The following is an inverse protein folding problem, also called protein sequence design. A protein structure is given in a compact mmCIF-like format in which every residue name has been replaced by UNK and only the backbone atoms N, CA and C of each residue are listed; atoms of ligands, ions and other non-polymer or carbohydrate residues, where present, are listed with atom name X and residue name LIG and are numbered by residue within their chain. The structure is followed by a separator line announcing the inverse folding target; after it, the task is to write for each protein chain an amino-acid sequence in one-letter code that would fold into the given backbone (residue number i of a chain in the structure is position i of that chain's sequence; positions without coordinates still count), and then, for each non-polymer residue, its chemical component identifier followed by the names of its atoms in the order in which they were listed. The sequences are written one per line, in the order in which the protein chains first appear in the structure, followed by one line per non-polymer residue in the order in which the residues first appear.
data_IF_080184483188
#
_entry.id   IF_080184483188
#
_cell.length_a   1.000
_cell.length_b   1.000
_cell.length_c   1.000
_cell.angle_alpha   90.00
_cell.angle_beta   90.00
_cell.angle_gamma   90.00
#
_symmetry.space_group_name_H-M   'P 1'
#
loop_
_entity.id
_entity.type
_entity.pdbx_description
1 polymer ?
#
# COMPACT_ATOMS: atom_id res chain seq x y z
N UNK A 1 -22.20 21.68 -8.38
CA UNK A 1 -20.92 21.97 -8.23
C UNK A 1 -20.38 23.73 -8.11
N UNK A 2 -21.09 23.61 -6.70
CA UNK A 2 -20.39 24.77 -5.97
C UNK A 2 -19.42 24.50 -4.75
N UNK A 3 -19.17 23.20 -4.34
CA UNK A 3 -18.41 23.19 -3.43
C UNK A 3 -16.65 22.77 -3.45
N UNK A 4 -16.29 22.91 -4.64
CA UNK A 4 -15.12 22.47 -5.15
C UNK A 4 -13.71 23.50 -5.38
N UNK A 5 -14.44 24.61 -5.40
CA UNK A 5 -13.46 25.92 -4.87
C UNK A 5 -13.29 26.44 -3.86
N UNK A 6 -13.81 26.03 -2.87
CA UNK A 6 -13.88 26.60 -1.04
C UNK A 6 -12.43 26.26 -0.66
N UNK A 7 -12.02 27.13 -0.10
CA UNK A 7 -10.72 26.94 0.84
C UNK A 7 -10.81 25.98 2.11
N UNK A 8 -10.55 25.19 2.20
CA UNK A 8 -10.44 24.55 4.07
C UNK A 8 -9.76 24.77 4.81
N UNK A 9 -10.01 24.95 5.71
CA UNK A 9 -8.92 24.67 7.09
C UNK A 9 -8.75 23.71 8.14
N UNK A 10 -7.21 23.30 8.56
CA UNK A 10 -7.12 22.21 9.51
C UNK A 10 -6.65 22.56 10.45
N UNK A 11 -6.68 22.64 11.70
CA UNK A 11 -5.99 22.72 12.79
C UNK A 11 -5.38 21.54 13.62
N UNK A 12 -4.31 21.57 13.82
CA UNK A 12 -4.01 20.56 14.64
C UNK A 12 -2.35 20.18 14.89
N UNK A 13 -2.14 19.28 15.46
CA UNK A 13 -0.63 18.71 15.64
C UNK A 13 -0.05 17.83 14.57
N UNK A 14 0.99 18.16 13.43
CA UNK A 14 1.11 17.94 12.29
C UNK A 14 2.93 17.04 12.48
N UNK A 15 2.75 16.03 11.87
CA UNK A 15 4.16 15.65 11.52
C UNK A 15 3.80 15.06 10.15
N UNK A 16 4.86 14.83 9.18
CA UNK A 16 5.05 14.49 8.23
C UNK A 16 6.88 14.29 7.96
N UNK A 17 7.59 13.84 6.73
CA UNK A 17 8.68 13.80 6.32
C UNK A 17 8.49 14.87 5.28
N UNK A 18 9.40 15.31 5.36
CA UNK A 18 9.40 16.64 3.63
C UNK A 18 10.09 16.39 2.36
N UNK A 19 10.94 15.09 2.66
CA UNK A 19 11.84 14.74 1.12
C UNK A 19 11.64 13.26 1.15
N UNK A 20 11.75 12.75 -0.01
CA UNK A 20 12.26 10.74 0.59
C UNK A 20 14.28 10.67 0.68
N UNK A 21 14.25 9.82 1.36
CA UNK A 21 15.23 9.06 1.91
C UNK A 21 16.14 8.13 1.41
N UNK A 22 17.03 8.02 1.34
CA UNK A 22 17.81 6.95 0.50
C UNK A 22 18.63 6.31 1.65
N UNK A 23 18.80 7.22 2.93
CA UNK A 23 19.54 6.36 4.14
C UNK A 23 18.96 6.41 5.44
N UNK A 24 17.89 5.37 6.02
CA UNK A 24 17.00 5.67 7.07
C UNK A 24 18.33 6.53 8.24
N UNK A 25 19.14 6.85 8.45
CA UNK A 25 19.62 7.90 9.46
C UNK A 25 19.39 9.26 8.95
N UNK A 26 19.12 10.04 7.96
CA UNK A 26 18.70 10.70 7.47
C UNK A 26 17.36 10.86 7.55
N UNK A 27 16.36 10.43 7.95
CA UNK A 27 14.59 10.46 8.23
C UNK A 27 14.66 11.48 9.44
N UNK A 28 15.47 11.01 10.68
CA UNK A 28 15.23 12.21 11.63
C UNK A 28 15.23 13.69 11.20
N UNK A 29 16.38 14.07 10.49
CA UNK A 29 16.90 15.51 9.88
C UNK A 29 15.52 16.00 8.63
N UNK A 30 14.91 14.71 8.35
CA UNK A 30 13.87 15.08 7.28
C UNK A 30 12.52 15.40 8.06
N UNK A 31 12.19 14.90 9.42
CA UNK A 31 11.12 14.53 9.80
C UNK A 31 10.80 16.17 10.49
N UNK A 32 9.19 16.81 9.79
CA UNK A 32 8.76 17.89 10.42
C UNK A 32 7.73 17.57 11.04
N UNK A 33 7.85 17.80 12.50
CA UNK A 33 6.99 18.50 13.36
C UNK A 33 6.18 19.99 13.58
N UNK A 34 4.94 19.83 13.85
CA UNK A 34 4.61 21.06 14.05
C UNK A 34 3.44 21.00 15.31
N UNK A 35 3.69 21.41 16.27
CA UNK A 35 2.41 21.51 17.32
C UNK A 35 1.44 22.26 17.20
N UNK A 36 1.37 22.76 16.94
CA UNK A 36 -0.29 23.73 16.51
C UNK A 36 0.02 24.38 15.17
N UNK A 37 0.01 23.76 14.57
CA UNK A 37 -0.08 23.59 12.39
C UNK A 37 -1.54 23.91 12.00
N UNK A 38 -1.40 24.59 10.70
CA UNK A 38 -2.00 24.79 9.93
C UNK A 38 -2.08 24.31 8.53
N UNK A 39 -3.23 23.57 7.71
CA UNK A 39 -3.22 23.11 6.72
C UNK A 39 -4.45 23.33 6.20
N UNK A 40 -4.05 24.55 4.86
CA UNK A 40 -4.48 25.23 3.87
C UNK A 40 -5.11 23.95 2.90
N UNK A 41 -6.47 23.76 2.35
CA UNK A 41 -6.71 22.73 1.30
C UNK A 41 -7.70 23.89 -0.05
N UNK A 42 -7.36 23.26 -0.42
CA UNK A 42 -8.18 24.21 -2.45
C UNK A 42 -7.71 22.97 -3.17
N UNK A 43 -9.28 22.59 -3.47
CA UNK A 43 -9.55 21.58 -4.90
C UNK A 43 -8.75 20.27 -4.61
N UNK A 44 -8.81 19.97 -3.46
CA UNK A 44 -7.83 18.61 -2.78
C UNK A 44 -6.60 18.42 -2.73
N UNK A 45 -6.27 19.75 -2.88
CA UNK A 45 -4.61 19.68 -2.59
C UNK A 45 -3.83 20.68 -1.50
N UNK A 46 -3.57 20.17 -1.33
CA UNK A 46 -2.35 21.72 -0.18
C UNK A 46 -2.15 22.82 -1.11
N UNK A 47 -2.79 23.39 -0.14
CA UNK A 47 -2.83 25.08 -0.90
C UNK A 47 -1.40 25.56 -0.25
N UNK A 48 -1.23 25.55 1.56
CA UNK A 48 -0.48 26.01 1.91
C UNK A 48 -0.42 25.05 3.78
N UNK A 49 1.08 24.98 4.08
CA UNK A 49 0.89 23.99 5.23
C UNK A 49 2.42 24.86 6.22
N UNK A 50 2.14 24.92 7.22
CA UNK A 50 3.13 25.43 8.28
C UNK A 50 2.62 26.04 9.97
N UNK A 51 3.17 26.37 10.41
CA UNK A 51 2.51 26.93 11.64
C UNK A 51 1.36 27.60 11.80
N UNK A 52 0.54 28.20 12.95
CA UNK A 52 -0.54 28.09 13.08
C UNK A 52 -0.41 30.01 12.85
N UNK A 53 0.07 30.41 13.77
CA UNK A 53 0.61 31.81 14.01
C UNK A 53 0.93 32.41 12.52
N UNK A 54 1.64 31.34 11.63
CA UNK A 54 2.13 32.41 10.31
C UNK A 54 0.86 32.44 9.32
N UNK A 55 0.11 31.30 9.40
CA UNK A 55 -0.55 31.27 8.22
C UNK A 55 -2.14 31.68 8.36
N UNK A 56 -2.65 31.75 9.92
CA UNK A 56 -3.95 32.01 10.28
C UNK A 56 -4.73 33.13 9.78
N UNK A 57 -3.51 34.19 9.51
CA UNK A 57 -4.18 35.03 8.56
C UNK A 57 -4.46 35.17 6.91
N UNK A 58 -4.38 34.45 6.48
CA UNK A 58 -4.63 33.55 5.35
C UNK A 58 -6.16 32.88 5.06
N UNK A 59 -6.75 32.84 6.60
CA UNK A 59 -8.24 32.26 6.52
C UNK A 59 -9.31 33.43 6.26
N UNK A 60 -9.90 33.36 5.43
CA UNK A 60 -11.38 34.50 5.26
C UNK A 60 -12.24 33.86 6.34
N UNK A 61 -12.92 34.90 6.77
CA UNK A 61 -13.51 34.69 8.11
C UNK A 61 -14.82 33.78 8.01
N UNK A 62 -15.53 34.20 6.43
CA UNK A 62 -16.15 33.21 5.79
C UNK A 62 -15.90 31.65 6.37
N UNK A 63 -14.92 31.02 6.49
CA UNK A 63 -13.95 29.68 6.73
C UNK A 63 -14.35 29.45 7.84
N UNK A 64 -15.11 28.23 8.29
CA UNK A 64 -14.74 27.30 9.66
C UNK A 64 -13.36 26.74 9.32
N UNK A 65 -12.61 26.57 10.54
CA UNK A 65 -11.50 26.03 10.78
C UNK A 65 -12.04 24.59 11.69
N UNK A 66 -11.59 23.54 11.40
CA UNK A 66 -11.87 22.47 11.94
C UNK A 66 -10.76 22.24 13.15
N UNK A 67 -10.76 22.11 14.37
CA UNK A 67 -10.05 21.76 15.11
C UNK A 67 -9.66 20.05 15.48
N UNK A 68 -8.10 20.12 15.77
CA UNK A 68 -8.02 18.97 15.95
C UNK A 68 -6.75 19.15 16.88
N UNK A 69 -6.62 19.94 17.56
CA UNK A 69 -6.10 20.17 18.77
C UNK A 69 -5.74 19.36 19.45
N UNK A 70 -4.79 18.25 20.08
CA UNK A 70 -4.80 17.20 20.89
C UNK A 70 -4.76 15.84 20.14
N UNK A 71 -4.74 16.10 18.74
CA UNK A 71 -4.96 15.14 18.06
C UNK A 71 -3.54 14.98 17.01
N UNK A 72 -2.93 14.17 16.39
CA UNK A 72 -2.32 13.87 15.56
C UNK A 72 -2.47 13.84 14.21
N UNK A 73 -2.15 14.43 13.54
CA UNK A 73 -2.33 14.48 12.03
C UNK A 73 -1.04 14.15 11.19
N UNK A 74 -1.57 13.13 10.37
CA UNK A 74 -0.21 12.61 9.52
C UNK A 74 -0.67 12.33 7.94
N UNK A 75 0.19 11.93 6.82
CA UNK A 75 -0.29 11.93 5.96
C UNK A 75 -1.02 10.56 5.73
N UNK A 76 -2.08 10.57 4.78
CA UNK A 76 -2.75 9.11 4.47
C UNK A 76 -1.67 7.86 4.50
N UNK A 77 -2.04 6.35 4.54
CA UNK A 77 -1.26 5.73 4.79
C UNK A 77 -1.54 5.29 3.93
N UNK A 78 0.00 4.55 2.63
CA UNK A 78 0.07 4.08 2.06
C UNK A 78 0.00 2.49 1.74
N UNK A 79 -0.86 1.48 1.27
CA UNK A 79 -0.53 0.10 1.30
C UNK A 79 0.10 -0.39 -0.21
N UNK A 80 0.90 -1.21 -0.02
CA UNK A 80 1.84 -1.19 -1.71
C UNK A 80 1.70 -2.97 -2.04
N UNK A 81 0.84 -3.56 -1.36
CA UNK A 81 0.15 -4.94 -1.58
C UNK A 81 -0.54 -5.29 -0.64
N UNK A 82 -1.56 -5.42 -1.52
CA UNK A 82 -3.22 -6.17 -0.49
C UNK A 82 -3.83 -6.71 -1.50
N UNK A 83 -4.55 -7.51 -0.92
CA UNK A 83 -5.56 -8.40 -1.65
C UNK A 83 -7.23 -8.26 -1.51
N UNK A 84 -7.94 -7.65 -2.02
CA UNK A 84 -9.18 -7.35 -1.75
C UNK A 84 -9.89 -7.95 -1.34
N UNK A 85 -9.84 -9.33 -2.85
CA UNK A 85 -11.26 -10.23 -2.89
C UNK A 85 -10.56 -11.02 -1.84
N UNK A 86 -9.63 -11.49 -0.66
CA UNK A 86 -9.22 -12.14 0.31
C UNK A 86 -9.99 -11.57 1.66
N UNK A 87 -10.66 -10.51 1.45
CA UNK A 87 -11.03 -9.46 2.47
C UNK A 87 -11.78 -10.81 3.77
N UNK A 88 -12.44 -11.69 3.14
CA UNK A 88 -13.57 -12.80 3.78
C UNK A 88 -12.65 -13.70 5.01
N UNK A 89 -11.59 -14.05 3.96
CA UNK A 89 -10.70 -15.07 4.38
C UNK A 89 -9.77 -14.71 5.69
N UNK A 90 -9.79 -13.77 6.08
CA UNK A 90 -9.00 -12.90 7.27
C UNK A 90 -8.72 -13.46 8.60
N UNK A 91 -8.05 -14.55 9.08
CA UNK A 91 -7.67 -15.10 10.32
C UNK A 91 -8.58 -16.65 9.90
N UNK A 92 -8.87 -17.36 8.47
CA UNK A 92 -8.99 -18.40 8.41
C UNK A 92 -7.22 -19.62 8.88
N UNK A 93 -7.69 -20.33 9.01
CA UNK A 93 -6.85 -20.99 9.62
C UNK A 93 -5.49 -21.26 9.11
N UNK A 94 -4.20 -20.92 9.66
CA UNK A 94 -3.25 -21.06 8.69
C UNK A 94 -2.36 -22.25 8.45
N UNK A 95 -1.84 -22.15 7.30
CA UNK A 95 -1.28 -22.98 6.30
C UNK A 95 0.03 -22.92 5.58
N UNK A 96 0.62 -23.33 5.18
CA UNK A 96 1.78 -23.20 4.33
C UNK A 96 1.46 -22.39 2.71
N UNK A 97 2.22 -21.48 2.91
CA UNK A 97 1.47 -20.55 1.30
C UNK A 97 0.76 -21.52 -0.20
N UNK A 98 1.65 -22.73 -0.51
CA UNK A 98 0.66 -23.57 -1.74
C UNK A 98 -0.72 -23.78 -0.80
N UNK A 99 -0.35 -24.64 0.32
CA UNK A 99 -1.66 -25.22 0.50
C UNK A 99 -2.72 -24.42 1.00
N UNK A 100 -2.33 -22.55 1.49
CA UNK A 100 -3.22 -21.74 1.82
C UNK A 100 -4.26 -21.42 0.47
N UNK A 101 -3.00 -20.82 -0.51
CA UNK A 101 -3.86 -20.54 -1.65
C UNK A 101 -5.08 -21.69 -2.00
N UNK A 102 -4.74 -23.24 -2.55
CA UNK A 102 -6.22 -24.27 -2.50
C UNK A 102 -6.71 -24.04 -1.45
N UNK A 103 -6.75 -24.39 -0.53
CA UNK A 103 -7.90 -24.71 0.76
C UNK A 103 -8.71 -23.44 0.74
N UNK A 104 -8.72 -22.05 1.11
CA UNK A 104 -8.78 -20.66 1.56
C UNK A 104 -8.98 -19.72 0.76
N UNK A 105 -8.04 -19.44 -0.45
CA UNK A 105 -7.67 -18.40 -1.54
C UNK A 105 -8.83 -18.48 -2.56
N UNK A 106 -8.54 -19.54 -3.50
CA UNK A 106 -8.85 -19.53 -4.49
C UNK A 106 -11.12 -20.11 -4.75
N UNK A 107 -10.58 -20.61 -3.28
CA UNK A 107 -12.67 -20.80 -3.23
C UNK A 107 -13.22 -19.48 -3.04
N UNK A 108 -12.36 -18.69 -2.08
CA UNK A 108 -13.13 -17.19 -1.83
C UNK A 108 -12.92 -16.46 -3.57
N UNK A 109 -11.68 -16.07 -4.30
CA UNK A 109 -12.07 -15.75 -5.45
C UNK A 109 -12.96 -15.83 -6.64
N UNK A 110 -13.11 -17.14 -6.51
CA UNK A 110 -13.92 -17.68 -7.44
C UNK A 110 -15.71 -16.89 -7.35
N UNK A 111 -15.96 -16.04 -6.14
CA UNK A 111 -17.21 -15.88 -6.01
C UNK A 111 -17.30 -14.36 -6.63
N UNK A 112 -16.26 -13.74 -6.94
CA UNK A 112 -16.01 -12.53 -7.24
C UNK A 112 -15.95 -11.92 -9.46
N UNK A 113 -16.75 -13.97 -9.73
CA UNK A 113 -17.45 -13.59 -11.19
C UNK A 113 -18.67 -13.06 -10.90
N UNK A 114 -19.50 -13.05 -9.82
CA UNK A 114 -20.81 -12.54 -9.53
C UNK A 114 -20.42 -11.07 -9.11
N UNK A 115 -20.98 -9.52 -10.25
CA UNK A 115 -20.71 -8.55 -10.63
C UNK A 115 -21.07 -8.11 -8.63
N UNK A 116 -22.37 -8.36 -8.55
CA UNK A 116 -23.32 -7.76 -7.61
C UNK A 116 -22.30 -7.77 -6.39
N UNK A 117 -21.90 -9.31 -5.88
CA UNK A 117 -21.13 -9.73 -5.05
C UNK A 117 -19.75 -8.84 -4.62
N UNK A 118 -19.10 -8.70 -6.25
CA UNK A 118 -17.58 -8.03 -6.32
C UNK A 118 -17.59 -6.27 -5.33
N UNK A 119 -19.14 -5.83 -6.23
CA UNK A 119 -19.94 -4.47 -5.54
C UNK A 119 -19.44 -4.31 -4.32
N UNK A 120 -20.33 -5.49 -3.98
CA UNK A 120 -20.90 -5.40 -1.84
C UNK A 120 -19.50 -5.66 -1.53
N UNK A 121 -18.40 -6.41 -2.09
CA UNK A 121 -17.35 -6.56 -1.13
C UNK A 121 -16.06 -5.41 -1.74
N UNK A 122 -16.84 -4.95 -2.47
CA UNK A 122 -15.33 -3.42 -3.14
C UNK A 122 -15.56 -2.60 -1.74
N UNK A 123 -16.89 -2.20 -1.58
CA UNK A 123 -17.68 -1.38 -0.85
C UNK A 123 -16.98 -1.59 0.83
N UNK A 124 -17.53 -2.41 1.18
CA UNK A 124 -16.97 -3.15 2.12
C UNK A 124 -15.00 -2.81 2.62
N UNK A 125 -14.61 -3.31 1.24
CA UNK A 125 -13.12 -3.16 1.38
C UNK A 125 -12.54 -1.61 1.61
N UNK A 126 -13.43 -0.89 0.46
CA UNK A 126 -12.91 0.82 0.70
C UNK A 126 -12.95 1.24 1.71
N UNK A 127 -14.15 0.99 2.89
CA UNK A 127 -14.69 1.30 3.47
C UNK A 127 -13.52 0.71 4.84
N UNK A 128 -13.11 -0.76 4.83
CA UNK A 128 -12.11 -0.66 5.94
C UNK A 128 -10.48 -0.45 5.23
N UNK A 129 -10.44 0.14 4.41
CA UNK A 129 -8.98 1.02 4.11
C UNK A 129 -8.88 2.29 5.04
N UNK A 130 -10.26 2.84 4.81
CA UNK A 130 -10.78 4.55 5.26
C UNK A 130 -10.70 4.06 6.92
N UNK A 131 -11.37 3.42 7.55
CA UNK A 131 -11.57 2.97 8.50
C UNK A 131 -9.90 2.74 9.61
N UNK A 132 -9.22 2.79 8.83
CA UNK A 132 -7.80 2.46 9.37
C UNK A 132 -7.02 3.54 8.56
N UNK A 133 -7.26 4.46 8.18
CA UNK A 133 -6.62 5.46 7.50
C UNK A 133 -5.65 5.30 6.18
N UNK A 134 -5.71 4.34 5.63
CA UNK A 134 -5.32 3.87 4.17
C UNK A 134 -6.06 4.50 3.23
N UNK A 135 -5.61 5.86 2.19
CA UNK A 135 -5.91 6.85 1.30
C UNK A 135 -5.23 6.06 0.02
N UNK A 136 -4.19 5.64 0.12
CA UNK A 136 -3.90 4.57 -1.04
C UNK A 136 -3.25 3.53 -0.98
N UNK A 137 -3.58 2.76 -1.91
CA UNK A 137 -3.17 1.27 -2.15
C UNK A 137 -3.16 0.52 -3.45
N UNK A 138 -1.92 -0.54 -3.50
CA UNK A 138 -1.89 -1.04 -4.46
C UNK A 138 -2.45 -2.68 -4.81
N UNK A 139 -3.38 -2.82 -5.18
CA UNK A 139 -4.43 -3.94 -5.08
C UNK A 139 -4.23 -4.85 -5.77
N UNK A 140 -4.06 -6.32 -5.63
CA UNK A 140 -4.93 -7.13 -6.34
C UNK A 140 -6.30 -7.46 -6.52
N UNK A 141 -6.72 -7.85 -7.92
CA UNK A 141 -8.08 -7.96 -7.92
C UNK A 141 -8.23 -9.41 -7.93
N UNK A 142 -8.92 -9.73 -8.88
CA UNK A 142 -9.11 -11.49 -9.29
C UNK A 142 -8.83 -11.63 -11.08
N UNK A 143 -9.10 -12.80 -11.42
CA UNK A 143 -9.23 -12.96 -12.43
C UNK A 143 -10.28 -12.76 -13.69
N UNK A 144 -11.16 -12.14 -12.67
CA UNK A 144 -12.71 -11.88 -13.24
C UNK A 144 -12.65 -10.39 -13.65
N UNK A 145 -12.64 -9.71 -14.75
CA UNK A 145 -12.61 -8.20 -14.93
C UNK A 145 -13.50 -7.38 -14.22
N UNK A 146 -14.59 -7.95 -13.77
CA UNK A 146 -15.80 -7.18 -13.43
C UNK A 146 -15.26 -7.05 -12.10
N UNK A 147 -14.22 -7.86 -11.26
CA UNK A 147 -13.88 -7.42 -9.91
C UNK A 147 -12.84 -6.37 -9.62
N UNK A 148 -12.02 -6.14 -10.73
CA UNK A 148 -11.68 -4.84 -10.88
C UNK A 148 -12.91 -3.56 -11.68
N UNK A 149 -13.37 -4.37 -12.12
CA UNK A 149 -14.39 -2.47 -12.38
C UNK A 149 -15.48 -2.06 -11.00
N UNK A 150 -15.91 -3.19 -10.42
CA UNK A 150 -16.36 -2.89 -9.26
C UNK A 150 -15.29 -2.38 -7.89
N UNK A 151 -14.21 -2.36 -7.74
CA UNK A 151 -12.88 -1.88 -7.05
C UNK A 151 -13.05 -0.59 -7.59
N UNK A 152 -12.48 0.13 -9.22
CA UNK A 152 -12.11 1.23 -9.66
C UNK A 152 -13.83 2.08 -9.44
N UNK A 153 -15.06 1.00 -9.43
CA UNK A 153 -16.05 2.10 -9.11
C UNK A 153 -16.02 2.53 -7.91
N UNK A 154 -16.00 1.73 -6.99
CA UNK A 154 -16.10 2.25 -5.50
C UNK A 154 -14.91 3.41 -5.38
N UNK A 155 -13.80 3.08 -5.48
CA UNK A 155 -12.74 3.92 -5.58
C UNK A 155 -12.91 5.97 -5.61
N UNK A 156 -13.80 5.62 -7.29
CA UNK A 156 -13.95 6.79 -7.84
C UNK A 156 -15.15 7.43 -7.30
N UNK A 157 -16.08 6.49 -6.77
CA UNK A 157 -16.97 7.73 -5.81
C UNK A 157 -16.77 8.57 -4.42
N UNK A 158 -15.59 8.15 -4.28
CA UNK A 158 -14.93 9.10 -3.13
C UNK A 158 -13.43 9.27 -3.94
N UNK A 159 -12.91 9.98 -5.06
CA UNK A 159 -11.91 10.24 -5.39
C UNK A 159 -10.39 9.06 -5.00
N UNK A 160 -10.67 8.27 -4.34
CA UNK A 160 -9.39 7.38 -4.12
C UNK A 160 -8.40 7.18 -4.98
N UNK A 161 -7.12 7.11 -4.51
CA UNK A 161 -5.73 7.25 -5.27
C UNK A 161 -5.69 5.87 -4.94
N UNK A 162 -6.28 4.83 -6.25
CA UNK A 162 -5.91 3.51 -6.67
C UNK A 162 -5.12 2.66 -7.43
N UNK A 163 -4.29 1.72 -7.31
CA UNK A 163 -4.19 0.88 -8.33
C UNK A 163 -4.37 -0.14 -7.77
N UNK A 164 -4.82 -0.44 -9.31
CA UNK A 164 -5.44 -2.15 -9.29
C UNK A 164 -5.23 -2.64 -10.28
N UNK A 165 -5.16 -3.93 -10.24
CA UNK A 165 -5.24 -5.07 -12.10
C UNK A 165 -6.01 -6.12 -12.07
N UNK A 166 -6.27 -6.64 -13.01
CA UNK A 166 -6.91 -8.14 -12.73
C UNK A 166 -5.78 -9.21 -12.87
N UNK A 167 -6.02 -9.96 -11.97
CA UNK A 167 -4.95 -11.34 -11.98
C UNK A 167 -4.96 -12.09 -13.28
N UNK A 168 -3.49 -12.30 -13.45
CA UNK A 168 -3.20 -13.16 -14.46
C UNK A 168 -3.07 -14.42 -14.19
N UNK A 169 -3.80 -15.22 -14.80
CA UNK A 169 -3.34 -17.29 -13.96
C UNK A 169 -3.82 -17.85 -15.70
N UNK A 170 -2.77 -18.70 -15.95
CA UNK A 170 -3.15 -19.88 -17.41
C UNK A 170 -2.67 -21.22 -16.74
N UNK A 171 -1.68 -21.45 -15.73
CA UNK A 171 -1.76 -22.62 -15.67
C UNK A 171 -1.82 -23.15 -14.18
N UNK A 172 -1.74 -23.97 -13.48
CA UNK A 172 -1.31 -24.49 -12.28
C UNK A 172 -2.48 -23.71 -10.88
N UNK A 173 -3.60 -23.35 -11.74
CA UNK A 173 -4.78 -22.96 -10.59
C UNK A 173 -6.50 -23.63 -11.25
N UNK A 174 -7.20 -23.69 -10.34
CA UNK A 174 -8.11 -24.29 -10.79
C UNK A 174 -8.97 -23.71 -11.34
N UNK A 175 -9.91 -24.50 -12.78
CA UNK A 175 -10.34 -23.93 -13.89
C UNK A 175 -11.01 -23.05 -13.67
N UNK A 176 -12.09 -22.86 -13.07
CA UNK A 176 -12.58 -21.33 -12.85
C UNK A 176 -11.93 -20.26 -12.61
N UNK A 177 -10.54 -20.28 -12.38
CA UNK A 177 -10.00 -19.40 -12.12
C UNK A 177 -8.46 -19.10 -13.15
N UNK A 178 -8.75 -19.74 -14.32
CA UNK A 178 -7.85 -20.02 -15.32
C UNK A 178 -8.26 -19.03 -16.28
N UNK A 179 -7.56 -18.18 -16.70
CA UNK A 179 -7.38 -17.45 -18.23
C UNK A 179 -6.54 -18.24 -19.46
N UNK A 180 -6.55 -17.62 -20.47
CA UNK A 180 -5.63 -18.18 -21.48
C UNK A 180 -4.61 -16.69 -21.32
N UNK A 181 -3.49 -16.79 -22.03
CA UNK A 181 -2.72 -15.64 -22.48
C UNK A 181 -3.51 -14.81 -23.35
N UNK A 182 -4.05 -15.23 -24.25
CA UNK A 182 -4.85 -14.37 -25.09
C UNK A 182 -5.76 -13.10 -24.11
N UNK A 183 -6.81 -14.30 -23.89
CA UNK A 183 -8.07 -13.43 -23.05
C UNK A 183 -7.58 -12.98 -21.78
N UNK A 184 -6.54 -12.95 -21.57
CA UNK A 184 -5.74 -12.11 -19.88
C UNK A 184 -5.51 -10.90 -20.06
N UNK A 185 -4.64 -10.57 -22.22
CA UNK A 185 -4.00 -9.99 -22.40
C UNK A 185 -5.52 -8.86 -22.96
N UNK A 186 -6.19 -9.69 -23.54
CA UNK A 186 -7.57 -8.30 -23.82
C UNK A 186 -8.16 -7.79 -23.18
N UNK A 187 -8.45 -8.67 -21.78
CA UNK A 187 -9.28 -8.34 -20.48
C UNK A 187 -8.34 -7.33 -19.72
N UNK A 188 -7.29 -7.08 -19.75
CA UNK A 188 -5.89 -6.42 -19.25
C UNK A 188 -6.11 -5.01 -20.15
N UNK A 189 -6.17 -4.88 -21.37
CA UNK A 189 -5.99 -3.91 -22.12
C UNK A 189 -6.89 -3.17 -22.20
N UNK A 190 -8.70 -3.97 -21.93
CA UNK A 190 -9.60 -2.85 -21.97
C UNK A 190 -9.93 -2.47 -20.30
N UNK A 191 -9.27 -3.01 -19.47
CA UNK A 191 -9.56 -2.44 -18.09
C UNK A 191 -8.75 -1.24 -18.21
N UNK A 192 -6.93 -1.13 -18.61
CA UNK A 192 -6.57 0.10 -18.79
C UNK A 192 -6.78 0.94 -19.77
N UNK A 193 -7.76 0.78 -20.50
CA UNK A 193 -7.70 1.64 -21.00
C UNK A 193 -9.03 2.48 -20.68
N UNK A 194 -9.93 1.95 -19.88
CA UNK A 194 -11.36 2.49 -19.22
C UNK A 194 -10.89 3.12 -17.93
N UNK A 195 -9.79 2.82 -17.15
CA UNK A 195 -9.42 2.96 -15.99
C UNK A 195 -8.37 3.42 -15.28
N UNK A 196 -7.34 3.63 -16.39
CA UNK A 196 -5.60 3.82 -16.61
C UNK A 196 -5.81 5.54 -16.44
N UNK A 197 -5.17 6.44 -15.52
CA UNK A 197 -5.70 7.74 -15.28
C UNK A 197 -7.05 8.56 -15.54
N UNK A 198 -8.05 7.53 -15.05
CA UNK A 198 -9.21 7.71 -14.80
C UNK A 198 -9.73 8.84 -13.62
N UNK A 199 -9.17 10.07 -13.53
CA UNK A 199 -9.24 10.76 -12.07
C UNK A 199 -8.01 10.20 -11.69
N UNK A 200 -8.11 9.91 -10.32
CA UNK A 200 -6.69 9.41 -9.35
C UNK A 200 -6.51 7.62 -9.73
N UNK A 201 -7.24 6.65 -11.04
CA UNK A 201 -7.41 5.63 -10.58
C UNK A 201 -5.98 5.32 -11.82
N UNK A 202 -5.07 4.15 -11.04
CA UNK A 202 -4.40 3.50 -12.34
C UNK A 202 -3.90 2.36 -12.12
N UNK A 203 -3.96 1.66 -13.46
CA UNK A 203 -3.86 0.43 -13.67
C UNK A 203 -2.24 -0.41 -13.22
N UNK A 204 -2.57 -1.67 -12.54
CA UNK A 204 -1.35 -2.56 -12.37
C UNK A 204 -1.25 -3.61 -13.32
N UNK A 205 -0.35 -4.44 -14.67
CA UNK A 205 -0.54 -5.39 -14.74
C UNK A 205 -0.12 -6.65 -13.92
N UNK A 206 -0.74 -7.64 -13.75
CA UNK A 206 -0.76 -8.37 -12.37
C UNK A 206 -0.49 -9.52 -12.48
N UNK A 207 0.43 -10.33 -13.16
CA UNK A 207 0.44 -11.65 -13.27
C UNK A 207 0.81 -12.09 -11.52
N UNK A 208 -0.12 -12.87 -11.19
CA UNK A 208 0.00 -13.46 -9.75
C UNK A 208 1.51 -13.55 -9.57
N UNK A 209 1.86 -15.08 -10.05
CA UNK A 209 3.52 -14.94 -9.84
C UNK A 209 3.73 -16.08 -10.76
N UNK A 210 4.97 -16.21 -10.79
CA UNK A 210 5.53 -17.11 -11.87
C UNK A 210 5.09 -18.50 -12.20
N UNK A 211 4.69 -19.10 -11.13
CA UNK A 211 4.09 -20.93 -11.04
C UNK A 211 2.75 -20.73 -11.84
N UNK A 212 2.02 -19.62 -11.61
CA UNK A 212 0.59 -19.75 -12.25
C UNK A 212 0.53 -19.14 -13.66
N UNK A 213 1.67 -18.21 -14.62
CA UNK A 213 1.47 -18.10 -15.66
C UNK A 213 2.56 -18.70 -16.26
N UNK A 214 2.50 -18.88 -17.81
CA UNK A 214 3.05 -19.78 -18.64
C UNK A 214 3.81 -18.61 -19.33
N UNK A 215 4.78 -19.05 -20.15
CA UNK A 215 5.66 -18.23 -21.21
C UNK A 215 4.64 -17.34 -21.59
N UNK A 216 3.77 -17.65 -22.37
CA UNK A 216 3.01 -17.21 -23.64
C UNK A 216 2.24 -16.07 -22.68
N UNK A 217 1.83 -16.45 -21.23
CA UNK A 217 1.02 -15.43 -20.86
C UNK A 217 1.98 -14.13 -20.08
N UNK A 218 3.50 -14.73 -19.83
CA UNK A 218 4.47 -13.65 -19.10
C UNK A 218 4.03 -12.72 -20.86
N UNK A 219 4.71 -12.99 -22.00
CA UNK A 219 5.01 -12.52 -23.38
C UNK A 219 3.60 -11.39 -23.41
N UNK A 220 2.53 -11.63 -23.13
CA UNK A 220 1.20 -10.71 -22.82
C UNK A 220 1.08 -10.02 -21.71
N UNK A 221 2.04 -10.32 -20.63
CA UNK A 221 2.30 -8.88 -19.93
C UNK A 221 3.31 -8.63 -20.10
N UNK A 222 4.79 -8.57 -20.99
CA UNK A 222 5.60 -7.72 -21.29
C UNK A 222 4.90 -7.25 -22.30
N UNK A 223 4.03 -7.40 -23.33
CA UNK A 223 3.04 -6.49 -24.44
C UNK A 223 2.52 -5.62 -24.10
N UNK A 224 1.70 -5.71 -22.78
CA UNK A 224 0.80 -4.47 -22.07
C UNK A 224 1.82 -3.73 -22.01
N UNK A 225 2.86 -4.14 -21.17
CA UNK A 225 3.70 -3.04 -20.71
C UNK A 225 4.60 -2.40 -21.86
N UNK A 226 4.49 -2.96 -22.79
CA UNK A 226 5.29 -2.15 -23.70
C UNK A 226 3.97 -1.13 -24.53
N UNK A 227 2.80 -1.50 -24.75
CA UNK A 227 1.83 -0.87 -25.27
C UNK A 227 1.37 0.25 -24.43
N UNK A 228 1.54 -0.04 -22.87
CA UNK A 228 0.80 1.26 -21.55
C UNK A 228 2.20 1.02 -20.99
N UNK A 229 3.06 2.36 -21.31
CA UNK A 229 5.03 1.44 -20.46
C UNK A 229 4.61 2.60 -19.29
N UNK A 230 3.73 3.35 -18.83
CA UNK A 230 3.73 4.21 -17.83
C UNK A 230 2.17 3.39 -16.68
N UNK A 231 1.98 2.06 -16.64
CA UNK A 231 0.99 1.23 -16.08
C UNK A 231 2.33 0.57 -14.84
N UNK A 232 1.54 0.19 -14.03
CA UNK A 232 2.66 -0.53 -12.75
C UNK A 232 2.61 -1.76 -13.12
N UNK A 233 3.42 -3.01 -12.89
CA UNK A 233 3.85 -4.11 -12.69
C UNK A 233 3.31 -4.19 -11.36
N UNK A 234 2.60 -5.59 -10.71
CA UNK A 234 2.68 -6.14 -9.20
C UNK A 234 2.40 -7.53 -9.39
N UNK A 235 3.45 -7.96 -8.81
CA UNK A 235 3.47 -9.47 -8.74
C UNK A 235 4.02 -10.07 -7.24
N UNK A 236 4.00 -11.36 -6.79
CA UNK A 236 5.05 -11.76 -5.50
C UNK A 236 6.52 -12.63 -6.43
N UNK A 237 6.97 -12.81 -5.29
CA UNK A 237 8.62 -12.75 -5.26
C UNK A 237 9.40 -13.47 -3.94
N UNK A 238 9.72 -13.96 -4.17
CA UNK A 238 10.54 -15.15 -3.58
C UNK A 238 9.72 -15.15 -2.12
N UNK A 239 8.82 -15.36 -1.81
CA UNK A 239 7.91 -15.46 -0.86
C UNK A 239 8.20 -16.61 -0.24
N UNK A 240 8.46 -17.66 -0.53
CA UNK A 240 8.48 -19.32 0.01
C UNK A 240 9.68 -19.96 -0.49
N UNK A 241 10.09 -20.77 0.57
CA UNK A 241 11.63 -21.81 -0.57
C UNK A 241 10.78 -22.76 -1.54
N UNK A 242 9.80 -23.29 -0.69
CA UNK A 242 8.75 -24.19 -1.79
C UNK A 242 8.05 -23.26 -3.26
N UNK A 243 7.72 -22.53 -2.96
CA UNK A 243 7.36 -21.49 -4.35
C UNK A 243 8.82 -21.60 -5.11
N UNK A 244 10.46 -20.99 -4.85
CA UNK A 244 11.22 -21.11 -5.25
C UNK A 244 11.69 -21.44 -6.15
N UNK A 245 11.14 -23.28 -5.28
CA UNK A 245 11.93 -24.29 -5.75
C UNK A 245 10.43 -24.73 -7.16
N UNK A 246 9.82 -24.48 -7.30
CA UNK A 246 8.63 -25.06 -8.49
C UNK A 246 8.94 -23.89 -8.78
N UNK A 247 9.36 -22.71 -8.84
CA UNK A 247 9.24 -21.68 -10.19
C UNK A 247 10.99 -22.08 -10.94
N UNK A 248 11.97 -22.49 -10.05
CA UNK A 248 12.63 -23.04 -10.86
C UNK A 248 12.98 -24.27 -11.43
N UNK A 249 11.71 -25.29 -11.38
CA UNK A 249 11.43 -26.40 -12.10
C UNK A 249 10.67 -26.27 -12.96
N UNK A 250 9.91 -25.14 -12.94
CA UNK A 250 9.07 -24.16 -14.23
C UNK A 250 9.66 -23.56 -14.90
N UNK A 251 10.57 -22.66 -14.67
CA UNK A 251 11.74 -22.09 -15.94
C UNK A 251 13.17 -21.93 -15.32
N UNK A 252 13.16 -22.86 -15.98
CA UNK A 252 14.86 -24.30 -15.58
C UNK A 252 16.11 -22.97 -16.17
N UNK A 253 16.11 -22.43 -17.25
CA UNK A 253 16.73 -21.38 -18.30
C UNK A 253 16.63 -20.03 -18.22
N UNK A 254 15.96 -19.70 -16.65
CA UNK A 254 16.83 -18.91 -16.14
C UNK A 254 17.16 -18.51 -15.03
N UNK A 255 17.76 -17.15 -14.66
CA UNK A 255 18.75 -17.31 -13.44
C UNK A 255 18.26 -16.93 -12.40
N UNK A 256 17.13 -17.40 -11.97
CA UNK A 256 16.78 -17.04 -10.20
C UNK A 256 15.10 -16.57 -10.58
N UNK A 257 14.95 -16.84 -10.00
CA UNK A 257 12.47 -16.02 -9.63
C UNK A 257 12.89 -14.47 -10.32
N UNK A 258 13.09 -13.44 -9.91
CA UNK A 258 13.13 -12.56 -10.76
C UNK A 258 13.78 -12.43 -12.10
N UNK A 259 14.26 -13.11 -13.03
CA UNK A 259 15.10 -13.24 -13.35
C UNK A 259 14.07 -13.58 -14.51
N UNK A 260 12.92 -14.39 -14.35
CA UNK A 260 11.83 -14.64 -14.94
C UNK A 260 10.91 -13.42 -15.30
N UNK A 261 11.04 -12.58 -14.20
CA UNK A 261 10.35 -11.23 -14.63
C UNK A 261 10.69 -10.78 -15.66
N UNK A 262 12.36 -10.09 -15.03
CA UNK A 262 12.81 -9.24 -16.10
C UNK A 262 13.16 -9.90 -17.51
N UNK A 263 13.30 -10.96 -17.81
CA UNK A 263 13.67 -11.33 -19.14
C UNK A 263 12.37 -10.91 -20.10
N UNK A 264 11.04 -10.66 -19.65
CA UNK A 264 9.88 -10.66 -19.76
C UNK A 264 9.70 -8.58 -20.12
N UNK A 265 10.77 -8.14 -19.56
CA UNK A 265 10.60 -6.68 -19.16
C UNK A 265 9.77 -5.72 -18.04
N UNK A 266 9.24 -7.50 -16.98
CA UNK A 266 8.42 -6.47 -15.89
C UNK A 266 8.78 -6.41 -14.45
N UNK A 267 10.61 -5.46 -14.69
CA UNK A 267 11.51 -4.80 -13.78
C UNK A 267 11.27 -3.60 -14.30
N UNK A 268 11.05 -2.81 -13.41
CA UNK A 268 11.39 -1.36 -13.55
C UNK A 268 10.75 -0.60 -12.62
N UNK A 269 10.76 0.76 -12.82
CA UNK A 269 10.13 1.97 -11.70
C UNK A 269 8.95 2.12 -11.25
N UNK A 270 8.25 1.12 -11.92
CA UNK A 270 6.59 1.49 -11.80
C UNK A 270 6.31 -0.16 -11.60
N UNK A 271 7.54 -1.12 -11.01
CA UNK A 271 6.91 -2.37 -10.62
C UNK A 271 7.24 -2.43 -8.90
N UNK A 272 6.17 -3.00 -8.47
CA UNK A 272 6.16 -3.59 -7.26
C UNK A 272 6.31 -5.23 -6.78
N UNK A 273 7.11 -5.83 -6.02
CA UNK A 273 7.35 -7.22 -5.82
C UNK A 273 7.28 -7.07 -4.08
N UNK A 274 5.94 -8.12 -3.97
CA UNK A 274 5.50 -8.67 -2.89
C UNK A 274 6.17 -9.55 -1.85
N UNK A 275 6.47 -9.60 -0.97
CA UNK A 275 7.35 -10.18 0.11
C UNK A 275 8.97 -10.27 0.19
N UNK A 276 9.51 -11.07 -1.13
CA UNK A 276 10.96 -10.82 -1.50
C UNK A 276 11.65 -11.14 -0.12
N UNK A 277 11.42 -12.26 0.42
CA UNK A 277 11.72 -12.56 1.83
C UNK A 277 12.94 -13.78 1.59
N UNK A 278 13.19 -14.27 0.53
CA UNK A 278 14.57 -15.33 0.10
C UNK A 278 15.49 -14.98 -1.33
N UNK A 279 15.30 -13.32 -1.57
CA UNK A 279 16.00 -13.17 -2.57
C UNK A 279 18.23 -13.51 -2.16
N UNK A 280 17.72 -13.70 -3.84
CA UNK A 280 19.72 -14.16 -3.64
C UNK A 280 20.32 -13.20 -3.81
N UNK A 281 21.75 -12.82 -3.83
CA UNK A 281 22.74 -11.50 -4.01
C UNK A 281 22.04 -10.56 -5.52
N UNK A 282 22.20 -11.89 -6.42
CA UNK A 282 22.05 -11.12 -7.84
C UNK A 282 20.63 -10.34 -8.10
N UNK A 283 19.32 -10.93 -7.53
CA UNK A 283 18.01 -10.30 -7.41
C UNK A 283 18.22 -9.24 -6.38
N UNK A 284 18.41 -9.04 -5.34
CA UNK A 284 18.47 -7.84 -4.47
C UNK A 284 19.93 -6.56 -6.24
N UNK A 285 20.43 -7.09 -6.32
CA UNK A 285 21.27 -6.22 -7.13
C UNK A 285 20.56 -5.37 -8.32
N UNK A 286 19.77 -6.89 -9.19
CA UNK A 286 18.99 -6.50 -9.82
C UNK A 286 17.38 -5.15 -10.14
N UNK A 287 16.83 -5.40 -8.74
CA UNK A 287 16.01 -4.54 -7.77
C UNK A 287 16.72 -3.21 -7.91
N UNK A 288 17.78 -3.20 -7.45
CA UNK A 288 18.24 -1.82 -7.88
C UNK A 288 18.51 -0.92 -9.17
N UNK A 289 19.56 -2.20 -9.64
CA UNK A 289 19.68 -1.75 -10.80
C UNK A 289 18.14 -1.39 -11.66
N UNK A 290 17.02 -1.78 -12.02
CA UNK A 290 16.20 -1.69 -12.91
C UNK A 290 15.35 -0.73 -12.00
N UNK A 291 15.23 -0.16 -10.31
CA UNK A 291 14.82 0.79 -9.48
C UNK A 291 13.49 0.06 -9.49
N UNK A 292 13.58 -0.81 -9.60
CA UNK A 292 11.99 -1.85 -8.85
C UNK A 292 11.55 -1.70 -7.28
N UNK A 293 10.60 -2.12 -6.88
CA UNK A 293 10.52 -1.69 -5.51
C UNK A 293 9.70 -2.83 -4.86
N UNK A 294 10.05 -3.35 -3.50
CA UNK A 294 9.66 -3.87 -2.81
C UNK A 294 8.49 -3.88 -1.37
N UNK A 295 7.14 -4.63 -1.45
CA UNK A 295 6.58 -4.67 -0.88
C UNK A 295 6.30 -5.38 0.57
N UNK A 296 6.88 -4.96 2.00
CA UNK A 296 6.84 -5.27 2.84
C UNK A 296 5.87 -5.90 3.83
N UNK A 297 5.84 -7.28 3.69
CA UNK A 297 4.09 -7.63 4.15
C UNK A 297 4.99 -8.54 6.13
N UNK A 298 5.12 -7.65 6.58
CA UNK A 298 5.60 -8.65 8.24
C UNK A 298 4.57 -9.35 8.53
N UNK A 299 3.03 -9.04 8.53
CA UNK A 299 2.29 -9.77 8.72
C UNK A 299 1.88 -11.03 8.34
N UNK A 300 1.88 -10.93 7.52
CA UNK A 300 1.57 -12.39 6.10
C UNK A 300 2.70 -13.19 6.20
N UNK A 301 4.18 -12.37 6.17
CA UNK A 301 5.47 -13.35 6.15
C UNK A 301 5.26 -14.42 7.76
N UNK A 302 5.24 -13.82 8.59
CA UNK A 302 4.60 -14.57 9.65
C UNK A 302 3.88 -15.59 9.85
N UNK A 303 2.46 -14.97 9.31
CA UNK A 303 1.49 -16.04 9.76
C UNK A 303 1.34 -17.31 8.23
N UNK A 304 2.13 -17.33 7.21
CA UNK A 304 1.97 -18.54 6.39
C UNK A 304 3.48 -18.96 6.90
N UNK A 305 4.20 -18.62 7.66
CA UNK A 305 5.76 -19.26 8.46
C UNK A 305 6.63 -18.68 7.04
N UNK A 306 6.34 -18.04 6.14
CA UNK A 306 7.30 -17.54 5.21
C UNK A 306 9.16 -17.17 5.11
N UNK A 307 8.95 -16.43 6.29
CA UNK A 307 10.05 -15.67 6.49
C UNK A 307 9.97 -14.36 7.53
N UNK A 308 11.58 -14.02 7.36
CA UNK A 308 11.81 -12.23 8.07
C UNK A 308 12.26 -11.93 6.91
N UNK A 309 11.91 -10.86 6.37
CA UNK A 309 12.45 -9.58 5.69
C UNK A 309 13.58 -9.13 5.91
N UNK A 310 14.35 -8.68 5.23
CA UNK A 310 15.59 -8.11 5.98
C UNK A 310 15.94 -6.67 4.76
N UNK A 311 15.24 -5.68 5.95
CA UNK A 311 14.99 -4.25 5.43
C UNK A 311 16.32 -3.69 5.58
N UNK A 312 17.34 -4.18 6.48
CA UNK A 312 18.63 -3.59 6.65
C UNK A 312 19.47 -3.55 5.13
N UNK A 313 19.63 -4.57 4.21
CA UNK A 313 20.00 -5.07 3.07
C UNK A 313 19.29 -4.03 1.85
N UNK A 314 17.61 -4.08 2.12
CA UNK A 314 16.98 -3.29 1.26
C UNK A 314 17.52 -1.34 1.43
N UNK A 315 18.18 -1.19 2.74
CA UNK A 315 18.98 0.20 2.79
C UNK A 315 20.09 0.16 1.85
N UNK A 316 20.49 -0.78 2.61
CA UNK A 316 22.16 -0.68 1.50
C UNK A 316 21.82 -0.91 0.39
N UNK A 317 21.08 -1.66 -0.58
CA UNK A 317 21.23 -1.75 -2.08
C UNK A 317 20.26 -1.02 -2.67
N UNK A 318 19.76 0.28 -1.93
CA UNK A 318 18.99 1.62 -1.86
C UNK A 318 17.70 0.65 -2.74
N UNK A 319 17.18 -0.05 -2.74
CA UNK A 319 16.08 -0.81 -2.52
C UNK A 319 14.81 -0.02 -2.41
N UNK A 320 14.05 0.47 -3.08
CA UNK A 320 12.71 1.32 -2.06
C UNK A 320 11.70 -0.08 -1.67
N UNK A 321 11.54 0.32 -0.73
CA UNK A 321 10.25 -0.57 -0.17
C UNK A 321 9.24 0.48 0.73
N UNK A 322 7.88 0.18 0.73
CA UNK A 322 6.88 -0.03 1.07
C UNK A 322 6.36 -0.98 1.92
N UNK A 323 5.48 -0.53 2.80
CA UNK A 323 4.10 -1.33 3.66
C UNK A 323 3.47 -2.01 3.32
N UNK A 324 3.33 -3.36 3.06
CA UNK A 324 2.16 -3.77 3.04
C UNK A 324 0.71 -4.66 3.75
N UNK A 325 0.05 -4.32 3.57
CA UNK A 325 -0.81 -5.46 4.52
C UNK A 325 -1.09 -6.79 4.46
N UNK A 326 -1.28 -6.98 3.06
CA UNK A 326 -1.35 -8.23 2.45
C UNK A 326 -2.48 -9.14 3.07
N UNK A 327 -3.71 -8.47 2.81
CA UNK A 327 -5.09 -9.17 3.33
C UNK A 327 -5.01 -10.21 2.31
N UNK A 328 -5.65 -11.38 2.67
CA UNK A 328 -6.05 -12.12 3.98
C UNK A 328 -5.20 -12.73 4.32
N UNK A 329 -3.88 -13.31 3.78
CA UNK A 329 -2.91 -13.92 4.71
C UNK A 329 -2.00 -12.83 5.97
N UNK A 330 -2.27 -11.87 5.65
CA UNK A 330 -2.32 -10.45 6.60
C UNK A 330 -3.44 -10.37 7.31
N UNK A 331 -3.28 -9.85 8.91
CA UNK A 331 -4.60 -10.59 9.42
C UNK A 331 -4.80 -9.17 9.97
N UNK A 332 -4.91 -7.85 9.81
CA UNK A 332 -5.24 -6.48 9.50
C UNK A 332 -4.95 -5.81 8.52
N UNK A 333 -6.27 -4.97 8.37
CA UNK A 333 -6.26 -3.75 7.71
C UNK A 333 -5.30 -2.32 8.10
N UNK A 334 -5.25 -2.65 9.33
CA UNK A 334 -4.41 -1.61 10.37
C UNK A 334 -3.26 -1.18 10.20
N UNK A 335 -2.28 -0.40 9.37
CA UNK A 335 -1.27 0.56 8.78
C UNK A 335 -0.36 0.21 10.47
N UNK A 336 -1.06 0.61 11.87
CA UNK A 336 -0.08 0.91 13.00
C UNK A 336 0.55 -0.87 13.27
N UNK A 337 -0.78 -1.56 13.34
CA UNK A 337 -0.37 -3.21 13.81
C UNK A 337 0.70 -3.76 12.75
N UNK A 338 0.31 -3.37 11.44
CA UNK A 338 1.75 -3.94 10.57
C UNK A 338 2.83 -3.14 10.93
N UNK A 339 2.87 -2.06 11.55
CA UNK A 339 4.31 -1.92 12.12
C UNK A 339 4.57 -1.85 12.68
N UNK A 340 3.73 -2.17 13.75
CA UNK A 340 4.42 -3.38 15.38
C UNK A 340 4.52 -4.71 14.41
N UNK A 341 4.22 -5.51 13.65
CA UNK A 341 5.13 -6.57 13.38
C UNK A 341 5.95 -6.66 12.32
N UNK A 342 6.22 -5.63 11.56
CA UNK A 342 7.39 -4.84 11.15
C UNK A 342 8.95 -4.97 12.49
N UNK A 343 8.37 -4.09 13.20
CA UNK A 343 9.37 -3.87 14.39
C UNK A 343 9.86 -5.21 14.97
N UNK A 344 9.00 -5.80 15.16
CA UNK A 344 9.35 -7.23 15.89
C UNK A 344 10.21 -8.23 14.94
N UNK A 345 9.69 -8.36 13.66
CA UNK A 345 10.65 -9.15 12.72
C UNK A 345 11.93 -8.44 12.08
N UNK A 346 12.27 -7.11 12.49
CA UNK A 346 13.11 -6.38 12.69
C UNK A 346 14.03 -6.81 13.99
N UNK A 347 13.50 -6.67 14.96
CA UNK A 347 14.30 -6.95 16.20
C UNK A 347 15.00 -8.66 15.77
N UNK A 348 14.41 -9.56 15.69
CA UNK A 348 14.57 -11.01 15.56
C UNK A 348 16.34 -10.91 14.30
N UNK A 349 16.36 -9.55 14.37
CA UNK A 349 17.17 -9.62 12.79
C UNK A 349 18.39 -8.31 13.44
N UNK A 350 18.29 -8.16 14.90
CA UNK A 350 19.36 -7.01 15.11
C UNK A 350 19.30 -5.69 14.29
N UNK A 351 17.72 -5.51 14.00
CA UNK A 351 17.64 -3.96 13.21
C UNK A 351 16.74 -3.59 14.02
N UNK A 352 17.17 -2.20 14.65
CA UNK A 352 16.12 -1.34 15.28
C UNK A 352 15.35 -0.72 14.42
N UNK A 353 13.83 -0.45 13.98
CA UNK A 353 12.98 0.09 13.32
C UNK A 353 12.52 1.09 14.11
N UNK A 354 13.19 2.25 13.91
CA UNK A 354 12.32 3.77 14.75
C UNK A 354 11.28 3.97 14.36
N UNK A 355 10.18 4.71 15.24
CA UNK A 355 8.69 5.27 14.84
C UNK A 355 8.91 6.21 13.76
N UNK A 356 10.22 6.87 13.81
CA UNK A 356 10.12 8.05 12.47
C UNK A 356 10.00 7.31 11.08
N UNK A 357 11.27 6.14 11.05
CA UNK A 357 11.17 5.10 9.88
C UNK A 357 10.09 4.53 9.72
N UNK A 358 9.12 3.65 10.51
CA UNK A 358 8.36 2.84 10.66
C UNK A 358 6.58 3.80 9.85
N UNK A 359 6.75 5.44 9.85
CA UNK A 359 5.88 5.98 9.57
C UNK A 359 6.29 6.41 7.89
N UNK A 360 7.60 6.72 7.46
CA UNK A 360 8.33 7.38 7.15
C UNK A 360 8.05 5.92 5.29
N UNK A 361 8.09 4.69 6.02
CA UNK A 361 7.76 3.50 4.79
C UNK A 361 6.77 3.17 5.11
N UNK A 362 5.24 3.88 5.61
CA UNK A 362 3.52 4.30 5.69
C UNK A 362 3.14 5.00 5.08
N UNK A 363 4.14 6.33 4.93
CA UNK A 363 3.49 7.22 4.33
C UNK A 363 4.78 7.81 2.63
N UNK A 364 5.10 8.82 3.11
CA UNK A 364 6.00 8.77 2.09
C UNK A 364 6.86 7.93 1.44
N UNK A 365 7.38 6.93 2.04
CA UNK A 365 8.15 5.80 1.45
C UNK A 365 7.40 4.51 0.57
N UNK A 366 6.17 4.47 1.19
CA UNK A 366 4.96 3.77 0.58
C UNK A 366 5.05 4.66 -0.60
N UNK A 367 4.44 6.02 -0.87
CA UNK A 367 4.53 6.80 -2.00
C UNK A 367 5.82 6.72 -3.25
N UNK A 368 6.95 6.47 -2.38
CA UNK A 368 8.05 6.64 -3.13
C UNK A 368 8.36 4.92 -3.71
N UNK A 369 8.25 4.28 -3.10
CA UNK A 369 7.80 2.88 -3.73
C UNK A 369 6.83 2.56 -4.95
N UNK A 370 6.00 3.32 -4.69
CA UNK A 370 4.80 3.23 -5.66
C UNK A 370 5.38 4.25 -6.80
N UNK A 371 6.59 5.48 -7.20
CA UNK A 371 6.38 6.43 -7.72
C UNK A 371 5.72 7.51 -7.73
N UNK A 372 4.88 7.51 -6.62
CA UNK A 372 4.02 8.59 -6.32
C UNK A 372 4.12 9.48 -5.38
N UNK A 373 5.64 10.07 -5.03
CA UNK A 373 5.91 10.70 -4.23
C UNK A 373 6.11 12.28 -4.38
N UNK A 374 5.98 12.48 -5.78
CA UNK A 374 5.35 14.23 -6.28
C UNK A 374 4.28 14.46 -5.55
N UNK A 375 2.84 13.30 -5.72
CA UNK A 375 1.78 13.83 -5.50
C UNK A 375 1.06 13.68 -3.86
N UNK A 376 1.62 12.28 -3.58
CA UNK A 376 1.37 11.83 -1.96
C UNK A 376 2.33 11.74 -1.02
N UNK A 377 1.99 11.93 0.14
CA UNK A 377 2.63 11.04 1.24
C UNK A 377 3.27 11.89 2.12
N UNK A 378 3.56 13.27 2.08
CA UNK A 378 3.79 14.53 2.40
C UNK A 378 2.70 15.75 2.67
N UNK A 379 2.60 17.18 3.35
CA UNK A 379 1.93 18.08 3.44
C UNK A 379 2.98 19.27 2.56
N UNK A 380 3.61 18.71 1.52
CA UNK A 380 4.23 19.90 0.61
C UNK A 380 3.01 20.69 -0.70
N UNK A 381 2.84 21.41 -0.78
CA UNK A 381 2.11 22.62 -1.68
C UNK A 381 1.98 22.03 -2.64
N UNK A 382 0.71 21.73 -3.53
CA UNK A 382 0.61 20.94 -4.15
C UNK A 382 0.33 19.55 -4.69
N UNK A 383 0.36 19.40 -3.24
CA UNK A 383 0.65 17.56 -3.04
C UNK A 383 -0.80 17.25 -2.98
N UNK A 384 -1.37 16.01 -3.00
CA UNK A 384 -2.99 15.55 -2.61
C UNK A 384 -3.10 15.79 -1.06
N UNK A 385 -4.23 16.28 -1.03
CA UNK A 385 -4.71 16.58 0.98
C UNK A 385 -5.84 15.12 0.88
N UNK A 386 -4.72 14.01 1.48
CA UNK A 386 -4.58 12.82 2.05
C UNK A 386 -4.30 12.77 2.87
N UNK A 387 -4.98 12.98 4.42
CA UNK A 387 -4.60 13.01 5.42
C UNK A 387 -5.42 11.95 6.72
N UNK A 388 -4.61 11.86 8.02
CA UNK A 388 -5.38 10.76 8.60
C UNK A 388 -5.33 11.69 10.32
N UNK A 389 -6.60 11.93 10.81
CA UNK A 389 -6.31 12.46 12.35
C UNK A 389 -6.27 11.05 13.18
N UNK A 390 -5.36 11.64 13.73
CA UNK A 390 -5.12 10.36 15.11
C UNK A 390 -5.13 10.74 16.33
N UNK A 391 -5.96 9.59 16.67
CA UNK A 391 -6.45 9.74 18.18
C UNK A 391 -5.06 9.22 19.00
N UNK A 392 -4.55 9.97 19.62
CA UNK A 392 -3.06 9.51 19.98
C UNK A 392 -3.35 8.42 21.73
N UNK A 393 -4.58 8.27 22.29
CA UNK A 393 -4.95 8.46 23.68
C UNK A 393 -6.20 7.16 23.33
N UNK A 394 -6.23 6.49 22.13
CA UNK A 394 -7.74 5.98 22.12
C UNK A 394 -8.19 4.88 22.98
N UNK A 395 -7.20 4.19 23.59
CA UNK A 395 -7.66 3.28 25.06
C UNK A 395 -6.82 4.02 26.29
N UNK A 396 -7.40 3.89 27.38
CA UNK A 396 -6.55 3.90 28.95
C UNK A 396 -5.16 3.38 28.81
N UNK A 397 -4.76 2.41 28.12
CA UNK A 397 -3.27 1.78 28.27
C UNK A 397 -2.18 2.95 27.42
N UNK A 398 -2.83 2.95 26.04
CA UNK A 398 -2.76 4.30 25.34
C UNK A 398 -1.97 5.65 26.21
N UNK A 399 -3.24 6.33 26.64
CA UNK A 399 -3.06 7.30 27.20
C UNK A 399 -2.14 7.31 28.45
N UNK A 400 -2.18 6.12 29.16
CA UNK A 400 -0.97 6.05 30.89
C UNK A 400 0.17 6.19 30.03
N UNK A 401 0.55 5.52 28.46
CA UNK A 401 1.65 5.16 27.77
C UNK A 401 2.12 6.18 27.36
N UNK A 402 1.35 7.51 27.03
CA UNK A 402 1.74 8.56 25.92
C UNK A 402 1.67 9.68 26.86
N UNK A 403 1.13 10.07 28.09
CA UNK A 403 1.36 10.68 29.10
C UNK A 403 2.73 10.17 30.11
N UNK A 404 3.49 8.98 30.11
CA UNK A 404 4.89 8.87 30.45
C UNK A 404 5.88 8.51 29.22
N UNK A 405 5.36 9.43 28.18
CA UNK A 405 6.69 9.19 27.04
C UNK A 405 6.91 10.76 26.57
N UNK A 406 8.37 10.56 26.91
CA UNK A 406 9.01 11.94 27.11
C UNK A 406 9.55 12.42 26.11
N UNK A 407 9.64 12.08 24.72
CA UNK A 407 9.96 12.28 23.61
C UNK A 407 8.77 12.00 22.59
N UNK A 408 9.11 12.86 21.18
CA UNK A 408 7.99 12.38 20.14
C UNK A 408 8.08 11.34 19.61
N UNK A 409 9.67 10.46 19.70
CA UNK A 409 9.84 9.44 18.52
C UNK A 409 9.22 7.88 19.97
N UNK A 410 8.92 8.13 21.41
CA UNK A 410 7.99 7.61 21.87
C UNK A 410 6.85 7.29 21.94
N UNK A 411 6.12 8.66 21.90
CA UNK A 411 4.91 8.91 21.61
C UNK A 411 4.40 8.43 20.30
N UNK A 412 5.23 8.04 19.23
CA UNK A 412 5.10 7.77 17.75
C UNK A 412 5.25 6.17 17.97
N UNK A 413 6.14 5.80 18.97
CA UNK A 413 6.17 4.09 19.16
C UNK A 413 5.22 3.78 19.74
N UNK A 414 4.65 4.32 21.12
CA UNK A 414 3.23 3.91 21.82
C UNK A 414 2.46 3.80 20.53
N UNK A 415 2.14 4.67 19.51
CA UNK A 415 0.77 4.92 18.42
C UNK A 415 1.50 3.34 17.83
N UNK A 416 2.29 3.16 17.33
CA UNK A 416 3.10 2.22 16.35
C UNK A 416 2.52 0.79 17.04
N UNK A 417 2.98 0.81 18.20
CA UNK A 417 2.97 -0.46 19.12
C UNK A 417 1.42 -1.00 19.54
N UNK A 418 0.84 0.05 20.14
CA UNK A 418 -0.64 -0.19 20.67
C UNK A 418 -1.67 0.34 19.80
N UNK A 419 -1.48 1.12 18.75
CA UNK A 419 -2.58 1.49 17.59
C UNK A 419 -3.16 0.28 17.25
N UNK A 420 -4.38 0.83 16.84
CA UNK A 420 -5.39 -0.03 16.25
C UNK A 420 -6.39 0.94 15.28
N UNK A 421 -7.85 0.48 15.09
CA UNK A 421 -8.51 0.98 14.24
C UNK A 421 -8.87 2.16 15.22
N UNK A 422 -9.31 1.99 16.58
CA UNK A 422 -9.45 3.00 17.20
C UNK A 422 -9.16 4.36 17.61
N UNK A 423 -7.14 3.94 17.19
CA UNK A 423 -6.45 5.19 16.67
C UNK A 423 -6.49 6.23 15.56
N UNK A 424 -7.63 5.71 14.53
CA UNK A 424 -8.11 6.44 13.54
C UNK A 424 -9.34 7.22 13.95
N UNK A 425 -9.50 8.06 14.12
CA UNK A 425 -9.87 9.18 14.12
C UNK A 425 -11.06 9.67 13.65
N UNK A 426 -10.38 10.24 12.14
CA UNK A 426 -11.01 10.76 10.82
C UNK A 426 -9.65 10.15 9.57
N UNK A 427 -10.46 10.25 8.13
CA UNK A 427 -9.59 9.86 7.37
C UNK A 427 -10.26 10.62 6.16
N UNK A 428 -9.37 11.42 5.58
CA UNK A 428 -9.40 12.49 4.92
C UNK A 428 -9.06 12.16 3.24
N UNK A 429 -9.84 11.91 2.14
CA UNK A 429 -9.26 11.57 0.82
C UNK A 429 -9.62 13.28 -0.18
N UNK A 430 -8.70 13.42 -0.94
CA UNK A 430 -8.81 14.97 -1.41
C UNK A 430 -9.42 15.74 -1.20
N UNK A 431 -8.93 16.20 0.28
CA UNK A 431 -9.32 17.04 1.13
C UNK A 431 -10.39 17.11 1.41
N UNK A 432 -11.42 16.33 1.49
CA UNK A 432 -12.75 15.51 1.75
C UNK A 432 -13.08 14.69 3.24
N UNK A 433 -13.89 14.38 4.35
CA UNK A 433 -13.80 14.01 5.46
C UNK A 433 -14.64 12.91 4.57
N UNK A 434 -14.25 11.00 4.39
CA UNK A 434 -14.86 10.04 3.63
C UNK A 434 -14.89 9.19 5.08
N UNK A 435 -14.38 9.16 6.59
CA UNK A 435 -14.30 8.52 7.61
C UNK A 435 -14.57 9.19 8.88
N UNK A 436 -15.25 8.72 9.50
CA UNK A 436 -15.62 9.38 10.99
C UNK A 436 -15.19 8.14 11.97
N UNK A 437 -14.54 8.12 13.03
CA UNK A 437 -15.18 7.23 14.00
C UNK A 437 -16.29 7.32 15.06
N UNK A 438 -17.48 6.29 15.32
CA UNK A 438 -18.55 6.93 16.46
C UNK A 438 -18.11 6.94 17.43
#
# INVERSE_FOLDING_TARGET
MSGEHTLKAVRGSFIDVTRTIDNPEEIASALRFIEDGLLLIKQGKVEWFGEWENGKHQIPDTIRVRDYRGKLIVPGFVDTHIHYPQSEMVGAYGEQLLEWLNKHTFPTERRYEDLEYAREMSAFFIKQLLRNGTTTALVFGTVHPQSVDALFEAASHINMRMIAGKVMMDRNAPDYLLDTAESSYHQSKELIERWHKNGRLLYAITPRFAPTSSSEQMAMAQRLKEEYPDTWVHTHLCENKDEIAWVKSLYPDHDGYLDVYHQYGLTGKNCVFAHCVHLEEKEWDRLSETKSSIAFCPTSNLYLGSGLFNLKKAWQKKVKVGMGTDIGAGTTFNMLQTLNEAYKVLQLQGYRLSAYEAFYLATLGGAKSLGLDDLIGNFLPGKEADFVVMEPTATPLQQLRYDNSVSLVDKLFVMMTLGDDRSIYRTYVDGRLVYERN
#
